data_IF_092102775557
#
_entry.id   IF_092102775557
#
_cell.length_a   1.000
_cell.length_b   1.000
_cell.length_c   1.000
_cell.angle_alpha   90.00
_cell.angle_beta   90.00
_cell.angle_gamma   90.00
#
_symmetry.space_group_name_H-M   'P 1'
#
loop_
_entity.id
_entity.type
_entity.pdbx_description
1 polymer ?
#
# COMPACT_ATOMS: atom_id res chain seq x y z
N UNK A 1 -28.97 -4.38 -9.56
CA UNK A 1 -29.87 -3.11 -8.93
C UNK A 1 -29.64 -2.08 -8.38
N UNK A 2 -28.04 -1.98 -8.07
CA UNK A 2 -27.59 -0.54 -7.13
C UNK A 2 -26.84 0.22 -8.64
N UNK A 3 -26.50 0.03 -9.83
CA UNK A 3 -26.32 0.40 -10.93
C UNK A 3 -27.08 1.36 -11.66
N UNK A 4 -27.09 2.20 -11.96
CA UNK A 4 -28.07 3.46 -12.63
C UNK A 4 -27.31 4.77 -13.26
N UNK A 5 -28.01 5.59 -14.45
CA UNK A 5 -27.74 6.43 -14.82
C UNK A 5 -26.60 7.75 -14.13
N UNK A 6 -26.60 7.58 -13.08
CA UNK A 6 -26.29 8.21 -11.89
C UNK A 6 -24.38 7.47 -11.49
N UNK A 7 -24.50 6.49 -11.89
CA UNK A 7 -23.59 5.77 -11.39
C UNK A 7 -22.33 6.12 -11.85
N UNK A 8 -21.42 6.80 -11.88
CA UNK A 8 -19.55 7.31 -12.63
C UNK A 8 -18.80 5.96 -12.26
N UNK A 9 -18.85 5.38 -11.30
CA UNK A 9 -17.30 5.13 -11.13
C UNK A 9 -18.01 3.83 -10.18
N UNK A 10 -17.33 2.61 -10.25
CA UNK A 10 -17.27 1.30 -9.17
C UNK A 10 -16.13 1.54 -8.27
N UNK A 11 -15.82 1.88 -7.11
CA UNK A 11 -15.04 1.77 -5.67
C UNK A 11 -14.71 0.42 -5.23
N UNK A 12 -13.55 0.35 -5.43
CA UNK A 12 -12.99 -1.08 -4.15
C UNK A 12 -12.04 -0.71 -3.49
N UNK A 13 -12.31 -0.75 -2.08
CA UNK A 13 -11.55 0.00 -0.87
C UNK A 13 -10.70 -1.39 -0.54
N UNK A 14 -9.57 -1.66 -0.74
CA UNK A 14 -8.59 -2.83 -0.17
C UNK A 14 -8.72 -2.44 1.98
N UNK A 15 -9.07 -3.30 2.62
CA UNK A 15 -9.17 -3.59 4.25
C UNK A 15 -7.55 -3.75 4.17
N UNK A 16 -6.07 -3.07 4.29
CA UNK A 16 -5.27 -3.57 4.48
C UNK A 16 -4.96 -3.70 6.49
N UNK A 17 -5.90 -2.67 6.89
CA UNK A 17 -4.88 -2.46 8.51
C UNK A 17 -5.91 -2.98 9.36
N UNK A 18 -7.32 -3.74 9.08
CA UNK A 18 -7.65 -4.55 9.50
C UNK A 18 -8.51 -5.84 9.31
N UNK A 19 -9.34 -6.57 9.86
CA UNK A 19 -9.73 -7.45 9.23
C UNK A 19 -11.38 -7.18 9.72
N UNK A 20 -12.53 -7.51 8.85
CA UNK A 20 -13.97 -8.05 9.07
C UNK A 20 -14.08 -8.99 9.28
N UNK A 21 -14.76 -9.63 10.61
CA UNK A 21 -15.11 -11.40 11.16
C UNK A 21 -16.26 -11.02 11.02
N UNK A 22 -16.84 -12.54 10.25
CA UNK A 22 -18.11 -12.68 10.55
C UNK A 22 -19.15 -12.96 9.38
N UNK A 23 -20.47 -12.43 9.02
CA UNK A 23 -21.11 -13.44 8.02
C UNK A 23 -20.80 -12.27 6.73
N UNK A 24 -19.66 -11.76 6.50
CA UNK A 24 -19.27 -10.99 5.09
C UNK A 24 -18.32 -11.55 4.27
N UNK A 25 -18.44 -10.94 3.28
CA UNK A 25 -18.39 -11.76 1.44
C UNK A 25 -17.83 -11.01 1.04
N UNK A 26 -16.20 -10.39 0.77
CA UNK A 26 -16.10 -9.60 -0.35
C UNK A 26 -16.06 -10.25 -1.68
N UNK A 27 -16.39 -8.91 -2.22
CA UNK A 27 -16.34 -9.02 -3.96
C UNK A 27 -14.81 -9.60 -4.76
N UNK A 28 -14.87 -9.91 -5.62
CA UNK A 28 -13.45 -10.21 -6.30
C UNK A 28 -13.09 -9.12 -7.04
N UNK A 29 -12.59 -8.43 -7.64
CA UNK A 29 -11.92 -7.33 -8.49
C UNK A 29 -11.84 -7.60 -9.95
N UNK A 30 -11.71 -8.82 -10.22
CA UNK A 30 -11.93 -9.56 -11.47
C UNK A 30 -13.63 -9.07 -11.84
N UNK A 31 -14.53 -9.67 -10.89
CA UNK A 31 -15.94 -9.39 -10.90
C UNK A 31 -16.37 -7.79 -10.96
N UNK A 32 -15.92 -7.65 -10.09
CA UNK A 32 -15.98 -5.86 -10.22
C UNK A 32 -15.66 -5.25 -11.82
N UNK A 33 -14.35 -5.56 -11.99
CA UNK A 33 -13.95 -5.11 -13.66
C UNK A 33 -15.13 -5.45 -14.61
N UNK A 34 -15.57 -7.11 -14.17
CA UNK A 34 -16.55 -7.62 -15.58
C UNK A 34 -17.59 -6.48 -15.65
N UNK A 35 -17.72 -6.21 -14.27
CA UNK A 35 -18.93 -5.33 -14.14
C UNK A 35 -18.85 -4.15 -14.77
N UNK A 36 -17.93 -3.30 -14.34
CA UNK A 36 -17.75 -1.94 -15.01
C UNK A 36 -17.71 -2.10 -16.58
N UNK A 37 -16.79 -3.26 -17.10
CA UNK A 37 -16.80 -3.17 -18.62
C UNK A 37 -18.52 -3.31 -19.51
N UNK A 38 -19.43 -4.48 -18.37
CA UNK A 38 -20.70 -4.47 -18.62
C UNK A 38 -21.63 -3.76 -19.15
N UNK A 39 -21.30 -2.22 -17.76
CA UNK A 39 -22.20 -1.15 -17.78
C UNK A 39 -21.30 0.65 -18.03
N UNK A 40 -19.94 0.26 -18.73
CA UNK A 40 -19.22 1.24 -19.90
C UNK A 40 -19.12 2.03 -18.38
N UNK A 41 -18.82 1.71 -16.94
CA UNK A 41 -18.32 2.52 -15.72
C UNK A 41 -16.90 2.23 -15.33
N UNK A 42 -16.05 3.21 -15.17
CA UNK A 42 -14.76 2.61 -14.45
C UNK A 42 -14.80 2.06 -13.65
N UNK A 43 -13.97 1.35 -13.22
CA UNK A 43 -13.78 0.45 -11.68
C UNK A 43 -12.03 1.45 -11.44
N UNK A 44 -12.01 1.64 -10.01
CA UNK A 44 -10.99 1.75 -9.49
C UNK A 44 -10.62 1.57 -8.37
N UNK A 45 -9.72 0.97 -7.85
CA UNK A 45 -8.89 -0.10 -6.64
C UNK A 45 -8.26 0.84 -5.36
N UNK A 46 -8.77 1.21 -4.76
CA UNK A 46 -7.89 1.66 -3.42
C UNK A 46 -6.52 0.60 -3.13
N UNK A 47 -5.58 0.53 -3.08
CA UNK A 47 -5.07 -0.51 -2.67
C UNK A 47 -3.91 -0.19 -1.51
N UNK A 48 -4.07 0.92 -0.72
CA UNK A 48 -3.72 2.14 0.16
C UNK A 48 -2.59 1.31 0.77
N UNK A 49 -2.24 -0.29 0.45
CA UNK A 49 -0.78 -0.67 1.38
C UNK A 49 0.11 -0.64 0.75
N UNK A 50 -0.29 -0.47 -0.72
CA UNK A 50 1.03 -0.54 -1.89
C UNK A 50 1.71 -1.59 -1.71
N UNK A 51 2.04 -2.38 -1.93
CA UNK A 51 3.04 -3.61 -1.69
C UNK A 51 3.68 -3.61 -2.96
N UNK A 52 4.96 -3.59 -3.62
CA UNK A 52 5.52 -4.09 -4.59
C UNK A 52 6.22 -5.51 -4.62
N UNK A 53 6.14 -6.46 -3.40
CA UNK A 53 6.63 -7.59 -3.28
C UNK A 53 5.65 -8.70 -2.73
N UNK A 54 5.57 -9.49 -2.58
CA UNK A 54 4.73 -10.63 -2.27
C UNK A 54 5.00 -10.71 -0.83
N UNK A 55 4.46 -10.23 -0.03
CA UNK A 55 4.23 -9.98 1.26
C UNK A 55 4.41 -12.03 2.84
N UNK A 56 3.47 -12.77 1.18
CA UNK A 56 3.59 -14.09 2.04
C UNK A 56 4.17 -14.77 1.72
N UNK A 57 5.37 -14.49 0.55
CA UNK A 57 6.51 -15.44 0.27
C UNK A 57 7.80 -14.88 1.44
N UNK A 58 7.60 -13.96 1.94
CA UNK A 58 8.22 -13.52 2.85
C UNK A 58 7.87 -13.58 4.80
N UNK A 59 6.86 -14.51 4.52
CA UNK A 59 6.15 -14.94 5.84
C UNK A 59 5.43 -13.98 6.81
N UNK A 60 5.23 -12.43 6.26
CA UNK A 60 4.69 -11.46 6.82
C UNK A 60 3.05 -11.56 6.84
N UNK A 61 2.52 -11.32 5.99
CA UNK A 61 1.08 -10.99 6.04
C UNK A 61 0.59 -11.52 4.48
N UNK A 62 -0.75 -11.70 4.44
CA UNK A 62 -1.49 -12.35 3.01
C UNK A 62 -1.82 -10.95 2.52
N UNK A 63 -0.74 -10.08 2.02
CA UNK A 63 -1.16 -8.85 0.91
C UNK A 63 -0.58 -9.11 -0.37
N UNK A 64 -1.55 -8.86 -1.08
CA UNK A 64 -1.14 -9.14 -2.67
C UNK A 64 0.00 -7.92 -2.78
N UNK A 65 0.77 -8.81 -4.07
CA UNK A 65 1.59 -7.37 -4.57
C UNK A 65 0.61 -6.33 -5.43
N UNK A 66 0.98 -5.10 -5.64
CA UNK A 66 -0.12 -4.56 -6.79
C UNK A 66 0.08 -5.41 -8.00
N UNK A 67 0.99 -5.57 -8.68
CA UNK A 67 1.58 -6.59 -9.99
C UNK A 67 0.18 -7.75 -10.36
N UNK A 68 -0.30 -8.30 -9.21
CA UNK A 68 -1.26 -9.59 -9.16
C UNK A 68 -2.67 -8.42 -9.14
N UNK A 69 -2.59 -7.45 -8.66
CA UNK A 69 -3.90 -6.32 -8.55
C UNK A 69 -4.06 -5.99 -10.35
N UNK A 70 -2.78 -5.67 -10.69
CA UNK A 70 -3.20 -5.03 -11.96
C UNK A 70 -3.55 -6.02 -13.03
N UNK A 71 -3.27 -7.18 -12.80
CA UNK A 71 -3.34 -8.49 -13.50
C UNK A 71 -5.02 -8.40 -13.60
N UNK A 72 -5.89 -7.92 -12.97
CA UNK A 72 -7.11 -8.09 -12.81
C UNK A 72 -7.52 -6.72 -13.88
N UNK A 73 -7.18 -5.78 -14.21
CA UNK A 73 -7.04 -4.77 -15.46
C UNK A 73 -8.14 -3.79 -14.96
N UNK A 74 -7.88 -3.24 -13.62
CA UNK A 74 -9.01 -2.47 -13.12
C UNK A 74 -8.75 -0.76 -14.35
N UNK A 75 -9.65 0.07 -14.52
CA UNK A 75 -9.27 1.23 -14.85
C UNK A 75 -8.23 2.24 -14.30
N UNK A 76 -8.73 2.10 -13.13
CA UNK A 76 -7.83 2.99 -11.96
C UNK A 76 -7.18 2.11 -10.96
N UNK A 77 -6.03 2.42 -10.17
CA UNK A 77 -5.52 1.47 -9.02
C UNK A 77 -4.73 3.08 -8.13
N UNK A 78 -5.17 3.53 -6.55
CA UNK A 78 -4.40 3.91 -6.16
C UNK A 78 -3.67 3.46 -5.08
N UNK A 79 -3.07 4.07 -4.47
CA UNK A 79 -1.81 3.71 -3.51
C UNK A 79 -1.04 4.62 -2.53
N UNK A 80 -0.83 4.49 -1.20
CA UNK A 80 0.27 5.66 -0.70
C UNK A 80 2.06 5.11 -1.29
N UNK A 81 2.44 5.87 -1.12
CA UNK A 81 4.23 5.92 -1.26
C UNK A 81 5.02 5.92 0.58
N UNK A 82 4.34 6.37 0.90
CA UNK A 82 5.01 6.34 2.25
C UNK A 82 4.46 4.68 3.79
N UNK A 83 3.29 4.10 2.89
CA UNK A 83 3.34 2.89 3.79
C UNK A 83 4.27 1.60 2.96
N UNK A 84 4.01 0.67 2.45
CA UNK A 84 5.02 -0.85 1.79
C UNK A 84 5.51 -0.66 0.75
N UNK A 85 5.52 0.71 0.26
CA UNK A 85 6.45 0.95 -1.14
C UNK A 85 7.71 1.76 -0.02
N UNK A 86 7.31 2.16 1.08
CA UNK A 86 8.79 2.57 1.59
C UNK A 86 9.76 4.15 1.36
N UNK A 87 8.59 5.13 0.56
CA UNK A 87 8.86 5.68 0.23
C UNK A 87 8.50 7.78 0.50
N UNK A 88 8.28 8.43 0.60
CA UNK A 88 7.92 9.80 1.15
C UNK A 88 6.64 9.33 0.99
N UNK A 89 5.66 10.87 1.75
CA UNK A 89 4.05 10.85 1.67
C UNK A 89 3.68 11.24 0.43
N UNK A 90 3.35 10.29 -0.29
CA UNK A 90 2.66 10.70 -1.67
C UNK A 90 1.12 9.60 -2.06
N UNK A 91 0.61 10.05 -2.98
CA UNK A 91 -0.96 9.72 -3.01
C UNK A 91 -0.54 9.22 -4.81
N UNK A 92 -0.24 7.91 -5.13
CA UNK A 92 -0.26 7.37 -6.19
C UNK A 92 -1.09 6.75 -7.12
N UNK A 93 -1.65 7.13 -8.28
CA UNK A 93 -2.61 6.55 -9.06
C UNK A 93 -2.19 6.25 -10.39
N UNK A 94 -2.39 5.05 -10.99
CA UNK A 94 -2.12 4.19 -12.17
C UNK A 94 -3.14 3.73 -12.58
N UNK A 95 -3.14 3.83 -13.98
CA UNK A 95 -4.12 3.53 -14.88
C UNK A 95 -4.32 3.63 -16.66
N UNK A 96 -5.62 3.70 -16.59
CA UNK A 96 -5.95 4.32 -18.36
C UNK A 96 -5.69 5.56 -17.82
N UNK A 97 -4.73 5.77 -19.20
CA UNK A 97 -4.31 7.29 -19.46
C UNK A 97 -5.21 7.97 -19.98
N UNK A 98 -6.54 7.70 -20.61
CA UNK A 98 -7.68 8.76 -20.88
C UNK A 98 -8.17 9.37 -19.27
N UNK A 99 -8.21 8.62 -18.27
CA UNK A 99 -8.27 8.87 -17.01
C UNK A 99 -7.89 9.79 -16.29
N UNK A 100 -6.00 9.61 -16.55
CA UNK A 100 -5.45 10.15 -15.91
C UNK A 100 -5.15 11.81 -16.80
N UNK A 101 -5.22 11.83 -17.86
CA UNK A 101 -5.06 12.73 -18.24
C UNK A 101 -6.43 13.77 -18.16
N UNK A 102 -7.71 12.99 -17.63
CA UNK A 102 -8.75 14.27 -17.27
C UNK A 102 -8.11 14.73 -15.56
N UNK A 103 -7.55 13.73 -14.62
CA UNK A 103 -6.97 14.12 -13.59
C UNK A 103 -6.40 15.58 -13.58
N UNK A 104 -5.00 15.09 -14.40
CA UNK A 104 -4.08 16.29 -14.82
C UNK A 104 -4.87 17.13 -15.34
N UNK A 105 -5.84 17.80 -15.78
CA UNK A 105 -6.43 18.88 -16.24
C UNK A 105 -7.44 19.43 -14.92
N UNK A 106 -7.62 18.73 -14.49
CA UNK A 106 -8.40 19.59 -13.00
C UNK A 106 -7.62 19.92 -12.19
N UNK A 107 -8.52 21.22 -11.84
CA UNK A 107 -7.68 22.44 -11.33
C UNK A 107 -7.33 21.97 -9.49
N UNK A 108 -7.91 20.76 -9.08
CA UNK A 108 -7.08 20.15 -8.06
C UNK A 108 -6.20 19.31 -7.85
N UNK A 109 -5.83 19.03 -9.28
CA UNK A 109 -4.52 18.31 -9.60
C UNK A 109 -3.38 19.17 -8.81
N UNK A 110 -3.40 20.64 -9.46
CA UNK A 110 -2.40 21.71 -9.04
C UNK A 110 -2.47 21.92 -7.76
N UNK A 111 -3.41 21.93 -6.89
CA UNK A 111 -2.99 21.85 -5.39
C UNK A 111 -3.05 20.60 -4.50
N UNK A 112 -3.16 19.38 -5.19
CA UNK A 112 -2.44 18.08 -4.45
C UNK A 112 -1.41 17.60 -5.01
N UNK A 113 -0.35 18.56 -6.35
CA UNK A 113 0.72 17.99 -6.46
C UNK A 113 2.00 18.45 -5.54
N UNK A 114 2.40 16.88 -5.57
CA UNK A 114 3.64 16.24 -4.90
C UNK A 114 4.71 17.59 -5.52
N UNK A 115 5.71 17.77 -4.51
CA UNK A 115 6.28 19.15 -4.49
C UNK A 115 7.92 17.93 -4.77
N UNK A 116 9.07 18.97 -5.40
CA UNK A 116 9.60 18.20 -6.22
C UNK A 116 11.37 17.21 -5.17
N UNK A 117 11.38 17.63 -4.44
CA UNK A 117 11.95 16.76 -3.34
C UNK A 117 11.23 15.31 -2.90
N UNK A 118 10.05 15.50 -2.29
CA UNK A 118 9.48 14.08 -2.25
C UNK A 118 9.07 13.63 -3.49
N UNK A 119 9.36 14.11 -4.69
CA UNK A 119 9.09 13.34 -6.37
C UNK A 119 10.58 12.72 -6.67
N UNK A 120 11.44 13.23 -6.08
CA UNK A 120 12.64 12.92 -6.01
C UNK A 120 12.98 11.83 -5.54
N UNK A 121 12.79 11.69 -4.44
CA UNK A 121 12.47 10.43 -3.02
C UNK A 121 12.04 9.23 -3.60
N UNK A 122 10.49 9.73 -4.15
CA UNK A 122 9.71 8.60 -4.77
C UNK A 122 10.07 7.90 -5.71
N UNK A 123 10.95 8.57 -6.65
CA UNK A 123 11.66 8.17 -7.82
C UNK A 123 12.74 7.28 -7.47
N UNK A 124 13.69 7.75 -6.82
CA UNK A 124 15.00 7.29 -6.24
C UNK A 124 13.95 5.07 -5.06
N UNK A 125 13.15 5.56 -4.52
CA UNK A 125 12.32 4.12 -3.68
C UNK A 125 11.62 2.86 -5.41
N UNK A 126 11.43 4.30 -5.89
CA UNK A 126 10.68 3.14 -7.17
C UNK A 126 11.46 2.57 -8.31
N UNK A 127 12.85 3.23 -8.56
CA UNK A 127 14.13 2.52 -8.68
C UNK A 127 14.76 1.22 -8.17
N UNK A 128 14.42 1.72 -6.81
CA UNK A 128 15.21 0.00 -5.84
C UNK A 128 14.51 -0.90 -6.34
N UNK A 129 12.77 -0.55 -6.67
CA UNK A 129 12.09 -2.29 -7.02
C UNK A 129 12.70 -2.09 -8.37
N UNK A 130 13.20 -2.15 -9.56
CA UNK A 130 13.46 -2.78 -10.83
C UNK A 130 14.77 -3.71 -10.77
N UNK A 131 15.74 -3.45 -9.62
CA UNK A 131 16.74 -4.67 -9.58
C UNK A 131 16.31 -5.54 -8.24
N UNK A 132 16.52 -6.94 -8.43
CA UNK A 132 16.24 -8.01 -7.58
C UNK A 132 17.42 -7.45 -6.55
N UNK A 133 18.20 -7.17 -6.41
CA UNK A 133 19.27 -6.91 -5.52
C UNK A 133 19.37 -6.03 -4.21
N UNK A 134 17.85 -5.14 -4.97
CA UNK A 134 17.90 -3.99 -3.82
C UNK A 134 17.06 -3.43 -2.86
N UNK A 135 16.28 -4.99 -2.66
CA UNK A 135 15.14 -4.81 -2.01
C UNK A 135 16.08 -4.36 -0.40
N UNK A 136 16.83 -5.02 -0.25
CA UNK A 136 17.88 -4.83 0.76
C UNK A 136 17.89 -3.15 1.32
N UNK A 137 17.74 -2.63 0.26
CA UNK A 137 18.01 -1.28 0.70
C UNK A 137 17.07 -0.01 1.22
N UNK A 138 15.42 -0.62 0.73
CA UNK A 138 14.70 -0.42 1.31
C UNK A 138 14.39 -0.74 3.11
N UNK A 139 14.52 0.75 3.65
CA UNK A 139 13.98 0.09 4.91
C UNK A 139 12.72 0.18 5.89
N UNK A 140 11.85 0.32 5.08
CA UNK A 140 10.41 -0.45 5.30
C UNK A 140 10.32 -1.76 5.09
N UNK A 141 10.97 -2.25 3.90
CA UNK A 141 11.26 -3.78 3.60
C UNK A 141 12.64 -4.68 5.16
N UNK A 142 13.09 -4.32 5.24
CA UNK A 142 14.11 -4.55 5.69
C UNK A 142 13.85 -4.53 7.51
N UNK A 143 13.16 -3.53 7.70
CA UNK A 143 12.33 -3.59 8.92
C UNK A 143 11.58 -4.55 9.62
N UNK A 144 10.35 -4.88 8.47
CA UNK A 144 9.53 -5.93 8.53
C UNK A 144 10.19 -7.48 7.93
N UNK A 145 11.29 -7.17 7.55
CA UNK A 145 12.14 -8.69 7.60
C UNK A 145 12.84 -8.89 8.10
N UNK A 146 13.14 -7.83 9.36
CA UNK A 146 14.19 -8.48 10.76
C UNK A 146 13.56 -9.61 11.67
N UNK A 147 14.67 -10.23 11.65
CA UNK A 147 14.07 -11.24 12.60
C UNK A 147 13.48 -10.96 14.05
N UNK A 148 12.49 -12.20 14.83
CA UNK A 148 12.48 -12.24 15.89
C UNK A 148 13.46 -12.25 16.73
N UNK A 149 14.70 -13.00 16.46
CA UNK A 149 16.00 -12.70 17.35
C UNK A 149 16.69 -11.36 17.26
N UNK A 150 17.16 -10.95 16.34
CA UNK A 150 17.32 -9.78 15.96
C UNK A 150 16.80 -8.54 17.10
N UNK A 151 15.39 -8.16 17.01
CA UNK A 151 14.58 -7.30 17.70
C UNK A 151 14.53 -7.82 19.07
N UNK A 152 14.87 -8.98 19.66
CA UNK A 152 14.94 -9.28 20.89
C UNK A 152 16.16 -9.01 21.26
N UNK A 153 17.01 -9.28 20.62
CA UNK A 153 18.36 -8.72 21.32
C UNK A 153 18.84 -7.35 20.85
N UNK A 154 18.19 -6.69 20.13
CA UNK A 154 18.10 -5.05 19.91
C UNK A 154 17.51 -4.79 21.50
N UNK A 155 16.44 -4.87 21.71
CA UNK A 155 15.48 -4.63 22.90
C UNK A 155 16.52 -4.79 24.12
N UNK A 156 16.82 -6.18 24.68
CA UNK A 156 18.00 -6.57 25.49
C UNK A 156 18.80 -5.43 25.58
N UNK A 157 19.87 -5.25 24.66
CA UNK A 157 20.58 -3.82 24.93
C UNK A 157 20.23 -2.97 25.41
N UNK A 158 19.12 -1.95 25.38
CA UNK A 158 18.67 -1.34 24.90
C UNK A 158 18.11 -1.11 26.76
N UNK A 159 17.79 -2.12 27.16
CA UNK A 159 17.51 -2.61 28.70
C UNK A 159 18.31 -2.89 29.98
N UNK A 160 19.46 -3.18 28.83
CA UNK A 160 20.97 -3.18 29.95
C UNK A 160 21.52 -1.81 30.36
N UNK A 161 20.79 -0.78 30.07
CA UNK A 161 21.11 0.51 29.68
C UNK A 161 20.52 1.36 30.79
N UNK A 162 19.06 1.12 30.77
CA UNK A 162 18.22 1.24 31.74
C UNK A 162 18.01 0.86 33.25
N UNK A 163 18.04 1.40 34.23
CA UNK A 163 18.44 1.14 35.34
C UNK A 163 16.73 0.26 35.77
N UNK A 164 17.03 -1.11 36.29
CA UNK A 164 16.25 -2.33 36.30
C UNK A 164 14.74 -1.40 36.92
N UNK A 165 14.77 -0.43 37.98
CA UNK A 165 13.63 -0.20 38.60
C UNK A 165 12.71 0.56 38.06
N UNK A 166 13.05 2.02 36.51
CA UNK A 166 12.23 2.03 36.51
C UNK A 166 11.23 1.16 35.46
N UNK A 167 12.06 0.87 34.81
CA UNK A 167 11.28 -0.58 33.83
C UNK A 167 9.97 -1.65 34.60
N UNK A 168 10.58 -1.96 35.47
CA UNK A 168 9.56 -3.03 36.55
C UNK A 168 8.28 -1.50 36.48
N UNK A 169 8.23 -0.72 37.14
CA UNK A 169 7.29 0.46 37.31
C UNK A 169 6.56 0.70 36.16
N UNK A 170 6.96 0.64 35.02
CA UNK A 170 6.46 0.64 33.78
C UNK A 170 5.74 -0.58 33.52
N UNK A 171 5.69 -1.83 34.28
CA UNK A 171 5.43 -3.29 33.64
C UNK A 171 5.77 -3.14 32.35
N UNK A 172 6.49 -3.43 31.41
CA UNK A 172 7.58 -3.86 30.52
C UNK A 172 8.31 -4.64 30.47
N UNK A 173 7.53 -5.97 29.71
CA UNK A 173 8.88 -7.58 30.10
C UNK A 173 9.48 -7.74 28.81
N UNK A 174 10.61 -8.25 28.61
CA UNK A 174 10.96 -8.80 26.67
C UNK A 174 10.91 -10.41 26.72
#
# INVERSE_FOLDING_TARGET
KAINNRTKLILYVHTSNYTINGYTQSVPIKSLVKLGRKYDIPVMVDWGSGSFIDMKAINIAEENPISIIMKNKPDLLTFSGDKLVGGPQAGIIVGKKILIDLFQRNQLYRVLRIDKINLCFLEHTLRTYRSSYQHSDNLSIKLLTTSRSILKNRARKIFKHQTNKKVEDLGISI
#
